data_IF_540950843044
#
_entry.id   IF_540950843044
#
_cell.length_a   1.000
_cell.length_b   1.000
_cell.length_c   1.000
_cell.angle_alpha   90.00
_cell.angle_beta   90.00
_cell.angle_gamma   90.00
#
_symmetry.space_group_name_H-M   'P 1'
#
loop_
_entity.id
_entity.type
_entity.pdbx_description
1 polymer ?
#
# COMPACT_ATOMS: atom_id res chain seq x y z
N UNK A 1 -0.75 9.86 -12.55
CA UNK A 1 -0.32 9.14 -11.94
C UNK A 1 0.78 9.58 -11.04
N UNK A 2 0.57 10.25 -9.79
CA UNK A 2 1.54 10.57 -9.18
C UNK A 2 2.69 9.89 -8.14
N UNK A 3 2.34 9.07 -8.08
CA UNK A 3 3.51 7.65 -7.21
C UNK A 3 4.35 6.93 -8.64
N UNK A 4 3.77 7.13 -9.77
CA UNK A 4 4.84 6.79 -10.92
C UNK A 4 5.98 8.04 -11.13
N UNK A 5 5.13 9.10 -10.89
CA UNK A 5 6.29 10.72 -11.58
C UNK A 5 6.90 10.71 -9.86
N UNK A 6 6.73 10.71 -8.30
CA UNK A 6 7.49 10.41 -7.51
C UNK A 6 8.67 9.33 -8.16
N UNK A 7 8.48 8.15 -8.62
CA UNK A 7 9.62 7.18 -8.62
C UNK A 7 10.34 7.36 -9.69
N UNK A 8 9.57 8.08 -10.65
CA UNK A 8 10.87 8.37 -12.03
C UNK A 8 11.81 9.68 -11.63
N UNK A 9 10.94 10.46 -11.01
CA UNK A 9 11.35 11.79 -10.64
C UNK A 9 13.42 11.15 -9.52
N UNK A 10 13.22 10.02 -8.52
CA UNK A 10 14.02 9.77 -7.96
C UNK A 10 15.14 8.92 -8.46
N UNK A 11 14.21 8.41 -9.69
CA UNK A 11 15.24 7.68 -10.53
C UNK A 11 16.10 8.57 -11.47
N UNK A 12 15.61 9.84 -11.88
CA UNK A 12 16.38 10.39 -12.91
C UNK A 12 17.63 11.77 -12.00
N UNK A 13 17.24 11.63 -10.83
CA UNK A 13 17.55 12.60 -9.80
C UNK A 13 19.08 11.36 -9.17
N UNK A 14 19.49 10.17 -9.83
CA UNK A 14 20.21 9.26 -9.31
C UNK A 14 20.16 8.98 -7.77
N UNK A 15 19.07 9.64 -6.70
CA UNK A 15 18.30 9.14 -5.61
C UNK A 15 18.55 7.83 -5.11
N UNK A 16 17.43 6.69 -6.27
CA UNK A 16 17.25 5.56 -6.55
C UNK A 16 17.15 5.03 -7.51
N UNK A 17 18.10 3.91 -7.77
CA UNK A 17 17.73 2.90 -8.89
C UNK A 17 16.68 1.73 -9.01
N UNK A 18 16.43 1.38 -7.94
CA UNK A 18 15.13 0.66 -7.72
C UNK A 18 14.02 0.54 -6.95
N UNK A 19 13.08 0.81 -6.87
CA UNK A 19 11.79 1.27 -6.19
C UNK A 19 10.61 0.01 -6.00
N UNK A 20 9.72 -0.06 -5.23
CA UNK A 20 8.16 -1.44 -4.89
C UNK A 20 7.53 0.17 -4.50
N UNK A 21 6.23 -0.13 -5.42
CA UNK A 21 5.34 0.96 -5.02
C UNK A 21 3.73 -0.48 -4.44
N UNK A 22 3.63 -0.41 -3.28
CA UNK A 22 2.91 -1.42 -2.35
C UNK A 22 1.73 -0.42 -2.27
N UNK A 23 0.41 -0.89 -3.26
CA UNK A 23 -0.47 -0.45 -3.58
C UNK A 23 -2.00 -1.17 -2.75
N UNK A 24 -2.59 -0.73 -1.79
CA UNK A 24 -3.24 -1.34 -0.51
C UNK A 24 -4.97 -0.76 -0.86
N UNK A 25 -4.97 0.30 -1.94
CA UNK A 25 -6.46 0.46 -2.29
C UNK A 25 -7.51 -0.93 -2.24
N UNK A 26 -8.82 -0.46 -2.42
CA UNK A 26 -9.74 -1.22 -2.69
C UNK A 26 -9.33 -1.41 -4.51
N UNK A 27 -9.53 -0.45 -4.77
CA UNK A 27 -9.56 -0.64 -6.87
C UNK A 27 -7.81 -0.98 -6.88
N UNK A 28 -7.13 -2.04 -8.00
CA UNK A 28 -6.50 -1.82 -8.45
C UNK A 28 -5.46 -0.71 -8.99
N UNK A 29 -4.50 -0.71 -8.78
CA UNK A 29 -3.52 0.27 -8.88
C UNK A 29 -3.17 0.50 -10.92
N UNK A 30 -4.45 0.18 -11.77
CA UNK A 30 -3.86 -0.21 -13.14
C UNK A 30 -3.37 0.94 -13.79
N UNK A 31 -3.14 2.07 -13.57
CA UNK A 31 -2.11 2.93 -13.86
C UNK A 31 -0.92 2.58 -14.05
N UNK A 32 -0.52 2.64 -12.85
CA UNK A 32 1.07 2.22 -12.52
C UNK A 32 1.60 1.18 -12.97
N UNK A 33 0.38 -0.03 -13.19
CA UNK A 33 1.16 -1.25 -13.52
C UNK A 33 1.03 -1.18 -15.00
N UNK A 34 0.20 -0.43 -15.38
CA UNK A 34 0.81 -0.24 -17.01
C UNK A 34 1.56 0.66 -17.40
N UNK A 35 2.21 1.95 -16.97
CA UNK A 35 3.30 2.73 -16.66
C UNK A 35 4.53 1.62 -16.55
N UNK A 36 4.66 1.11 -15.71
CA UNK A 36 5.81 0.00 -14.88
C UNK A 36 6.08 -1.30 -15.95
N UNK A 37 4.87 -1.65 -16.47
CA UNK A 37 4.64 -3.29 -17.21
C UNK A 37 5.82 -3.40 -17.81
N UNK A 38 7.08 -2.80 -18.16
CA UNK A 38 8.14 -3.39 -18.98
C UNK A 38 9.41 -3.18 -18.27
N UNK A 39 9.26 -2.64 -16.98
CA UNK A 39 10.16 -1.98 -15.81
C UNK A 39 11.07 -2.63 -14.84
N UNK A 40 11.44 -3.34 -14.96
CA UNK A 40 11.83 -4.48 -13.60
C UNK A 40 13.02 -4.04 -12.77
N UNK A 41 13.18 -2.28 -13.17
CA UNK A 41 13.77 -1.64 -12.06
C UNK A 41 12.69 -1.21 -11.06
N UNK A 42 11.54 -1.10 -11.21
CA UNK A 42 10.32 -0.61 -10.42
C UNK A 42 9.11 -2.39 -10.27
N UNK A 43 8.92 -2.53 -8.92
CA UNK A 43 8.17 -3.92 -8.33
C UNK A 43 6.98 -2.88 -8.18
N UNK A 44 5.64 -3.27 -8.98
CA UNK A 44 4.50 -3.15 -8.81
C UNK A 44 3.55 -4.31 -7.85
N UNK A 45 3.03 -4.04 -6.71
CA UNK A 45 2.03 -4.99 -5.94
C UNK A 45 1.10 -4.16 -5.76
N UNK A 46 -0.38 -4.52 -6.33
CA UNK A 46 -1.43 -4.41 -6.06
C UNK A 46 -2.36 -5.52 -5.08
N UNK A 47 -2.84 -5.05 -3.67
CA UNK A 47 -3.55 -6.09 -3.10
C UNK A 47 -5.03 -5.27 -3.67
N UNK A 48 -6.30 -5.83 -4.25
CA UNK A 48 -7.46 -5.26 -4.21
C UNK A 48 -8.76 -6.03 -4.75
N UNK A 49 -9.92 -5.42 -4.57
CA UNK A 49 -10.90 -6.41 -4.68
C UNK A 49 -11.24 -6.80 -5.94
N UNK A 50 -11.05 -8.39 -6.43
CA UNK A 50 -11.00 -8.60 -8.07
C UNK A 50 -12.21 -7.99 -8.73
N UNK A 51 -13.39 -8.22 -8.37
CA UNK A 51 -14.49 -7.83 -9.70
C UNK A 51 -15.22 -6.55 -8.99
N UNK A 52 -14.57 -5.93 -9.31
CA UNK A 52 -14.59 -3.80 -9.51
C UNK A 52 -13.72 -3.36 -10.34
N UNK A 53 -14.22 -2.20 -10.69
CA UNK A 53 -13.17 -0.97 -11.65
C UNK A 53 -11.76 -1.46 -10.54
N UNK A 54 -11.31 -0.51 -11.50
CA UNK A 54 -10.86 -1.02 -13.33
C UNK A 54 -10.63 -2.18 -13.92
N UNK A 55 -11.07 -1.91 -14.99
CA UNK A 55 -10.65 -3.09 -16.00
C UNK A 55 -8.60 -3.30 -15.67
N UNK A 56 -8.58 -4.70 -15.22
CA UNK A 56 -7.32 -5.06 -14.74
C UNK A 56 -6.39 -4.91 -15.63
N UNK A 57 -5.04 -4.47 -15.00
CA UNK A 57 -3.88 -4.59 -15.89
C UNK A 57 -2.79 -5.88 -14.88
N UNK A 58 -1.87 -6.31 -15.75
CA UNK A 58 -0.75 -7.13 -15.10
C UNK A 58 0.67 -5.69 -13.86
N UNK A 59 0.16 -6.11 -13.33
CA UNK A 59 1.20 -5.58 -12.03
C UNK A 59 2.52 -6.38 -11.75
N UNK A 60 3.79 -6.10 -11.08
CA UNK A 60 4.44 -7.44 -11.14
C UNK A 60 3.95 -8.38 -10.12
N UNK A 61 2.77 -8.19 -8.77
CA UNK A 61 2.45 -9.16 -8.46
C UNK A 61 0.97 -8.22 -8.10
N UNK A 62 -0.04 -8.88 -8.49
CA UNK A 62 -1.50 -9.12 -8.46
C UNK A 62 -2.23 -10.13 -7.63
N UNK A 63 -2.92 -9.13 -6.32
CA UNK A 63 -3.50 -10.20 -5.33
C UNK A 63 -5.20 -9.41 -5.38
N UNK A 64 -5.83 -10.37 -6.58
CA UNK A 64 -7.20 -10.77 -5.90
C UNK A 64 -8.05 -11.25 -5.16
N UNK A 65 -9.03 -10.18 -4.67
CA UNK A 65 -9.53 -10.71 -3.12
C UNK A 65 -11.36 -10.79 -3.51
N UNK A 66 -11.21 -11.85 -2.83
CA UNK A 66 -13.15 -12.21 -3.06
C UNK A 66 -13.75 -11.09 -2.28
N UNK A 67 -15.09 -10.94 -3.00
CA UNK A 67 -15.85 -9.79 -1.81
C UNK A 67 -15.92 -10.58 -0.27
N UNK A 68 -16.33 -10.33 0.50
CA UNK A 68 -16.29 -10.18 1.82
C UNK A 68 -15.08 -10.48 2.40
N UNK A 69 -13.75 -10.66 1.78
CA UNK A 69 -12.39 -11.09 2.43
C UNK A 69 -12.46 -10.13 3.83
N UNK A 70 -12.17 -10.61 4.89
CA UNK A 70 -11.85 -10.00 5.62
C UNK A 70 -11.13 -9.61 6.68
N UNK A 71 -10.23 -9.17 8.22
CA UNK A 71 -8.89 -8.61 8.00
C UNK A 71 -8.19 -9.78 8.52
N UNK A 72 -8.42 -11.06 8.57
CA UNK A 72 -7.78 -12.18 8.63
C UNK A 72 -7.18 -12.66 7.26
N UNK A 73 -8.43 -12.98 6.42
CA UNK A 73 -7.98 -13.09 5.22
C UNK A 73 -7.01 -12.48 4.42
N UNK A 74 -7.22 -11.27 4.53
CA UNK A 74 -6.07 -9.61 4.27
C UNK A 74 -4.99 -9.99 4.93
N UNK A 75 -4.75 -9.98 5.77
CA UNK A 75 -3.72 -9.71 6.19
C UNK A 75 -2.29 -11.29 5.92
N UNK A 76 -3.35 -12.00 6.12
CA UNK A 76 -2.71 -13.04 5.37
C UNK A 76 -1.71 -12.96 4.53
N UNK A 77 -2.68 -12.51 3.46
CA UNK A 77 -2.15 -12.21 2.00
C UNK A 77 -0.70 -11.00 2.40
N UNK A 78 -0.72 -9.89 2.58
CA UNK A 78 0.10 -8.84 3.44
C UNK A 78 1.02 -9.48 3.84
N UNK A 79 0.80 -10.61 5.05
CA UNK A 79 1.87 -11.40 5.62
C UNK A 79 2.84 -12.17 4.72
N UNK A 80 2.06 -12.99 3.58
CA UNK A 80 2.91 -14.14 3.15
C UNK A 80 3.69 -13.23 2.19
N UNK A 81 3.46 -12.08 1.18
CA UNK A 81 3.79 -11.56 0.51
C UNK A 81 4.85 -10.31 0.26
N UNK A 82 4.64 -9.39 1.64
CA UNK A 82 5.57 -8.11 1.76
C UNK A 82 6.70 -8.71 1.63
N UNK A 83 7.25 -9.32 2.99
CA UNK A 83 8.12 -9.73 3.26
C UNK A 83 9.23 -10.25 2.13
N UNK A 84 8.61 -11.40 1.05
CA UNK A 84 9.70 -11.94 -0.05
C UNK A 84 9.24 -10.88 -1.07
N UNK A 85 8.68 -9.93 -1.23
CA UNK A 85 8.58 -8.79 -2.57
C UNK A 85 9.88 -7.60 -1.92
N UNK A 86 9.87 -7.77 -0.68
CA UNK A 86 11.56 -6.47 -0.01
C UNK A 86 12.69 -7.23 0.09
N UNK A 87 12.96 -8.74 0.10
CA UNK A 87 14.35 -9.46 0.08
C UNK A 87 14.36 -10.20 -1.35
N UNK A 88 13.26 -9.72 -2.51
CA UNK A 88 14.14 -10.40 -3.64
C UNK A 88 14.16 -9.12 -4.32
N UNK A 89 13.40 -8.37 -4.52
CA UNK A 89 13.43 -7.01 -5.27
C UNK A 89 14.91 -6.04 -4.78
N UNK A 90 14.24 -5.63 -3.55
CA UNK A 90 15.61 -5.10 -2.54
C UNK A 90 15.11 -3.65 -2.98
N UNK A 91 14.20 -3.28 -2.79
CA UNK A 91 13.93 -1.97 -3.38
C UNK A 91 14.24 -0.99 -2.26
N UNK A 92 15.24 0.38 -2.85
CA UNK A 92 15.74 1.49 -2.02
C UNK A 92 14.81 2.24 -1.76
N UNK A 93 13.06 2.33 -2.14
CA UNK A 93 12.44 3.30 -1.57
C UNK A 93 11.03 2.86 -1.99
N UNK A 94 10.07 1.85 -1.05
CA UNK A 94 8.56 2.37 -1.19
C UNK A 94 8.15 3.42 -1.50
N UNK A 95 7.32 3.37 -1.94
CA UNK A 95 5.74 4.11 -1.97
C UNK A 95 4.65 2.91 -1.97
N UNK A 96 4.37 4.10 -0.90
CA UNK A 96 3.04 3.21 -0.04
C UNK A 96 1.72 3.77 -0.23
N UNK A 97 0.62 3.05 -1.48
CA UNK A 97 -0.61 3.16 -1.68
C UNK A 97 -1.26 3.08 0.07
N UNK A 98 -1.77 4.15 1.05
CA UNK A 98 -2.72 3.30 2.21
C UNK A 98 -4.08 3.91 1.59
N UNK A 99 -4.53 3.15 0.95
CA UNK A 99 -6.24 3.04 0.69
C UNK A 99 -7.09 3.13 1.60
N UNK A 100 -8.38 3.63 2.07
CA UNK A 100 -8.98 3.48 3.49
C UNK A 100 -10.34 3.00 2.53
N UNK A 101 -10.33 2.80 1.58
CA UNK A 101 -11.85 1.83 0.97
C UNK A 101 -11.69 0.60 0.96
N UNK A 102 -11.04 -0.31 1.42
CA UNK A 102 -10.65 -1.47 2.11
C UNK A 102 -12.17 -1.77 3.11
N UNK A 103 -12.57 -0.66 3.84
CA UNK A 103 -13.02 -0.99 5.33
C UNK A 103 -14.61 -1.01 4.92
N UNK A 104 -14.83 -1.87 5.95
CA UNK A 104 -16.35 -2.53 6.10
C UNK A 104 -17.55 -1.91 5.34
N UNK A 105 -17.38 -0.30 5.99
CA UNK A 105 -18.81 0.46 5.59
C UNK A 105 -18.19 1.18 4.59
N UNK A 106 -17.57 0.57 3.63
CA UNK A 106 -17.34 1.86 2.36
C UNK A 106 -18.40 1.78 1.37
N UNK A 107 -18.52 2.62 0.38
CA UNK A 107 -19.98 2.48 -0.48
C UNK A 107 -19.37 1.69 -1.90
N UNK A 108 -18.12 1.70 -2.38
CA UNK A 108 -17.44 1.14 -3.51
C UNK A 108 -16.75 -0.27 -3.48
N UNK A 109 -17.09 0.05 -2.86
CA UNK A 109 -16.25 -2.46 -2.14
C UNK A 109 -17.43 -2.96 -1.74
N UNK A 110 -17.11 -4.23 -1.72
CA UNK A 110 -17.84 -5.56 -0.43
C UNK A 110 -16.52 -6.22 0.93
N UNK A 111 -15.38 -5.39 0.62
CA UNK A 111 -14.55 -6.05 2.02
C UNK A 111 -14.86 -5.68 2.91
N UNK A 112 -14.27 -6.44 4.17
CA UNK A 112 -14.87 -6.38 5.33
C UNK A 112 -13.67 -5.90 6.28
N UNK A 113 -12.86 -5.49 5.81
CA UNK A 113 -12.22 -4.93 6.97
C UNK A 113 -12.46 -3.86 7.76
N UNK A 114 -11.78 -4.57 9.06
CA UNK A 114 -12.12 -2.83 10.34
C UNK A 114 -10.99 -1.74 10.57
N UNK A 115 -11.20 -0.94 10.60
CA UNK A 115 -10.20 0.17 10.89
C UNK A 115 -9.12 -0.41 11.68
N UNK A 116 -9.33 -1.14 12.93
CA UNK A 116 -8.27 -2.08 12.97
C UNK A 116 -7.51 -3.15 12.28
N UNK A 117 -7.79 -3.58 11.20
CA UNK A 117 -7.43 -4.29 10.25
C UNK A 117 -6.69 -3.47 9.82
N UNK A 118 -6.92 -2.26 9.15
CA UNK A 118 -6.26 -1.37 8.15
C UNK A 118 -5.14 -0.97 9.15
N UNK A 119 -5.12 -0.57 10.60
CA UNK A 119 -4.31 -0.27 10.91
C UNK A 119 -2.85 -1.02 10.78
N UNK A 120 -3.45 -2.37 11.35
CA UNK A 120 -2.75 -3.85 11.38
C UNK A 120 -1.83 -3.95 9.91
N UNK A 121 -2.62 -3.75 8.60
CA UNK A 121 -1.56 -3.37 7.86
C UNK A 121 -0.74 -2.19 7.49
N UNK A 122 -1.29 -1.30 7.81
CA UNK A 122 0.16 -0.05 8.07
C UNK A 122 0.84 -0.55 8.94
N UNK A 123 0.78 -0.62 10.02
CA UNK A 123 2.05 -1.41 10.76
C UNK A 123 2.79 -2.35 10.42
N UNK A 124 2.44 -3.38 9.70
CA UNK A 124 3.17 -4.26 9.60
C UNK A 124 3.92 -3.67 7.99
N UNK A 125 3.80 -3.57 6.98
CA UNK A 125 3.92 -2.75 5.94
C UNK A 125 5.65 -1.84 6.85
N UNK A 126 5.75 -0.69 7.17
CA UNK A 126 6.52 -0.12 8.11
C UNK A 126 7.40 -0.88 8.87
N UNK A 127 6.59 -2.08 9.56
CA UNK A 127 7.74 -2.62 10.45
C UNK A 127 8.42 -3.40 8.87
N UNK A 128 8.21 -4.21 8.11
CA UNK A 128 8.74 -4.64 7.49
C UNK A 128 9.84 -4.07 6.12
N UNK A 129 9.72 -2.60 6.37
CA UNK A 129 10.25 -2.02 5.68
C UNK A 129 11.32 -1.76 6.59
N UNK A 130 11.53 -1.23 7.66
CA UNK A 130 12.18 -0.70 8.81
C UNK A 130 13.04 -1.74 9.18
N UNK A 131 12.93 -3.04 8.96
CA UNK A 131 13.85 -4.58 9.48
C UNK A 131 14.83 -4.14 8.42
N UNK A 132 14.58 -3.88 6.87
CA UNK A 132 15.76 -4.27 5.76
C UNK A 132 16.13 -2.36 6.12
N UNK A 133 15.82 -1.25 6.68
CA UNK A 133 16.35 -0.32 6.73
C UNK A 133 15.73 0.65 4.94
N UNK A 134 14.95 -0.13 4.40
CA UNK A 134 14.08 0.83 3.47
C UNK A 134 13.50 1.58 3.49
N UNK A 135 13.40 3.02 3.52
CA UNK A 135 12.02 4.04 3.75
C UNK A 135 11.16 4.12 2.87
N UNK A 136 10.21 4.26 3.27
CA UNK A 136 8.85 4.42 2.91
C UNK A 136 8.12 6.13 2.84
N UNK A 137 8.01 6.18 1.66
CA UNK A 137 6.96 7.28 1.52
C UNK A 137 4.91 6.60 1.12
N UNK A 138 4.60 7.55 2.29
CA UNK A 138 3.15 7.06 2.63
C UNK A 138 2.25 8.10 1.58
N UNK A 139 1.38 7.36 1.03
CA UNK A 139 0.20 8.17 0.39
C UNK A 139 -1.62 7.80 0.69
N UNK A 140 -2.05 9.16 1.21
CA UNK A 140 -3.64 8.75 1.61
C UNK A 140 -4.01 8.09 -0.12
N UNK A 141 -5.42 7.46 0.26
CA UNK A 141 -6.18 6.71 -0.96
C UNK A 141 -7.26 6.93 -0.62
N UNK A 142 -8.06 6.04 -1.50
CA UNK A 142 -9.42 6.25 -1.35
C UNK A 142 -10.59 5.85 -0.72
N UNK A 143 -11.25 6.19 -0.25
CA UNK A 143 -12.30 6.28 1.34
C UNK A 143 -13.28 7.04 0.76
N UNK A 144 -14.53 6.20 1.12
CA UNK A 144 -16.02 6.47 1.11
C UNK A 144 -16.64 5.84 1.85
N UNK A 145 -16.33 5.66 2.83
CA UNK A 145 -17.59 5.19 4.19
C UNK A 145 -18.84 6.32 4.01
N UNK A 146 -19.77 5.24 4.51
CA UNK A 146 -21.18 5.92 4.64
C UNK A 146 -20.74 7.21 5.92
N UNK A 147 -19.97 6.95 6.86
CA UNK A 147 -19.93 7.94 7.86
C UNK A 147 -18.34 8.88 7.21
N UNK A 148 -18.55 9.64 7.00
CA UNK A 148 -17.10 10.39 6.72
C UNK A 148 -15.77 10.28 7.33
N UNK A 149 -16.47 10.47 8.63
CA UNK A 149 -15.51 10.51 9.90
C UNK A 149 -14.84 9.22 9.98
N UNK A 150 -15.63 7.97 9.58
CA UNK A 150 -14.58 7.17 9.74
C UNK A 150 -13.49 7.11 8.36
N UNK A 151 -13.91 7.33 7.47
CA UNK A 151 -12.50 7.83 6.48
C UNK A 151 -11.54 8.85 6.87
N UNK A 152 -12.11 9.55 7.53
CA UNK A 152 -10.50 10.64 8.13
C UNK A 152 -9.89 9.79 9.33
N UNK A 153 -10.87 9.22 10.22
CA UNK A 153 -10.36 8.54 11.13
C UNK A 153 -9.35 7.20 11.00
N UNK A 154 -9.57 6.74 9.88
CA UNK A 154 -8.57 5.52 9.29
C UNK A 154 -7.22 6.27 8.64
N UNK A 155 -7.55 7.33 7.76
CA UNK A 155 -6.53 8.13 7.23
C UNK A 155 -5.74 8.77 8.49
N UNK A 156 -6.27 9.81 9.81
CA UNK A 156 -5.42 9.49 10.60
C UNK A 156 -4.61 8.54 11.60
N UNK A 157 -5.47 7.64 11.98
CA UNK A 157 -4.65 5.78 12.10
C UNK A 157 -3.26 5.67 11.32
N UNK A 158 -3.23 5.57 9.62
CA UNK A 158 -2.09 5.62 8.61
C UNK A 158 -1.47 7.07 9.49
N UNK A 159 -1.70 8.23 9.46
CA UNK A 159 -0.58 9.08 9.56
C UNK A 159 0.56 8.80 11.12
N UNK A 160 -0.64 8.43 12.15
CA UNK A 160 -0.18 8.20 13.59
C UNK A 160 0.91 7.00 13.34
N UNK A 161 0.53 5.60 12.47
CA UNK A 161 1.44 4.30 12.22
C UNK A 161 2.79 4.78 11.35
N UNK A 162 2.82 5.70 10.95
CA UNK A 162 4.17 6.41 10.15
C UNK A 162 5.01 7.36 11.45
N UNK A 163 3.97 7.77 12.13
CA UNK A 163 4.44 9.16 13.24
C UNK A 163 5.62 8.03 14.13
N UNK A 164 4.54 6.99 14.43
CA UNK A 164 4.89 5.86 15.47
C UNK A 164 5.91 4.91 15.02
N UNK A 165 6.73 4.75 13.97
CA UNK A 165 7.45 3.69 13.08
C UNK A 165 8.60 4.79 13.23
N UNK A 166 8.59 6.38 12.93
CA UNK A 166 9.72 7.07 13.26
C UNK A 166 10.21 7.21 14.42
N UNK A 167 9.51 7.43 15.17
CA UNK A 167 9.72 7.08 17.01
C UNK A 167 10.78 5.81 17.36
N UNK A 168 10.27 4.90 17.06
CA UNK A 168 11.00 3.70 16.94
C UNK A 168 12.19 3.45 16.19
N UNK A 169 12.17 4.34 15.37
CA UNK A 169 13.54 4.34 14.79
C UNK A 169 14.53 5.67 15.09
N UNK A 170 14.01 6.32 16.36
CA UNK A 170 15.19 7.47 17.09
C UNK A 170 15.30 8.45 16.26
N UNK A 171 14.08 8.69 15.16
CA UNK A 171 14.16 9.88 14.02
C UNK A 171 13.37 10.84 14.50
N UNK A 172 12.69 10.50 15.20
CA UNK A 172 11.81 11.98 16.03
C UNK A 172 11.88 12.00 17.70
N UNK A 173 12.42 13.17 18.38
CA UNK A 173 12.17 13.14 19.72
C UNK A 173 10.63 12.69 20.27
N UNK A 174 10.95 12.11 21.71
CA UNK A 174 9.04 11.87 22.35
C UNK A 174 8.41 13.41 22.20
#
# INVERSE_FOLDING_TARGET
NDLAVAVRTLQNEGAVSRAAIIDCDLHQGNGTASIFRKDESVFTFSIHQENIYPPKKRSSLDIGLADLTDDAAYMKKIQDNIPQILDKHRPEIVIYQAGADPYMDDQLGTLKLSKKGLRQRDDLILAECRKRAIPVAGTLGGGYARNSEDTVDIHVQTAFAFWEALKRAGEIAE
#
